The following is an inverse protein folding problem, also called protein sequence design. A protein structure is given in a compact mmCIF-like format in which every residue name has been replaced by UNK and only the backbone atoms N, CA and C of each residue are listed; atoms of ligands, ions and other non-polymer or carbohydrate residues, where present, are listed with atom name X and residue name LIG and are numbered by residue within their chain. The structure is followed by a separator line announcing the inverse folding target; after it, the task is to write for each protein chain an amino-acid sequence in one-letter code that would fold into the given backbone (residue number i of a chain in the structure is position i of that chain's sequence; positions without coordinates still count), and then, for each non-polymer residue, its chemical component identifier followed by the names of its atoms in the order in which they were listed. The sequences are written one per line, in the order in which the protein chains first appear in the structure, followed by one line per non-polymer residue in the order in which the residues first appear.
data_IF_045619186429
#
_entry.id   IF_045619186429
#
_cell.length_a   1.000
_cell.length_b   1.000
_cell.length_c   1.000
_cell.angle_alpha   90.00
_cell.angle_beta   90.00
_cell.angle_gamma   90.00
#
_symmetry.space_group_name_H-M   'P 1'
#
loop_
_entity.id
_entity.type
_entity.pdbx_description
1 polymer ?
#
# COMPACT_ATOMS: atom_id res chain seq x y z
N UNK A 1 9.77 -21.45 30.50
CA UNK A 1 8.42 -20.30 29.89
C UNK A 1 8.67 -20.09 28.29
N UNK A 2 7.61 -20.30 27.85
CA UNK A 2 7.34 -20.00 26.27
C UNK A 2 7.37 -18.41 26.42
N UNK A 3 8.48 -17.80 26.00
CA UNK A 3 8.45 -16.38 25.57
C UNK A 3 7.28 -16.58 24.05
N UNK A 4 6.04 -15.30 24.58
CA UNK A 4 5.13 -15.44 24.00
C UNK A 4 6.30 -14.17 22.80
N UNK A 5 5.51 -14.38 21.92
CA UNK A 5 6.31 -13.20 21.17
C UNK A 5 5.93 -11.78 21.23
N UNK A 6 6.66 -11.06 20.54
CA UNK A 6 6.41 -9.09 20.71
C UNK A 6 6.21 -8.84 19.14
N UNK A 7 5.19 -7.85 18.94
CA UNK A 7 4.85 -7.22 18.06
C UNK A 7 4.67 -5.56 17.84
N UNK A 8 5.76 -4.91 18.00
CA UNK A 8 6.14 -3.71 17.50
C UNK A 8 5.40 -2.86 16.62
N UNK A 9 4.83 -1.80 16.66
CA UNK A 9 4.10 -0.78 15.84
C UNK A 9 5.24 0.40 15.62
N UNK A 10 5.63 0.93 14.87
CA UNK A 10 6.35 2.35 14.79
C UNK A 10 5.09 2.87 13.85
N UNK A 11 5.23 4.16 14.34
CA UNK A 11 4.15 5.03 13.56
C UNK A 11 2.45 4.82 14.28
N UNK A 12 2.38 4.06 15.99
CA UNK A 12 1.25 3.86 16.28
C UNK A 12 0.68 5.46 16.64
N UNK A 13 1.20 6.18 16.65
CA UNK A 13 0.63 7.65 17.26
C UNK A 13 0.00 8.30 15.51
N UNK A 14 -0.04 7.73 14.49
CA UNK A 14 -0.97 7.85 13.74
C UNK A 14 -2.52 7.26 13.75
N UNK A 15 -3.40 8.08 13.75
CA UNK A 15 -4.94 7.82 13.83
C UNK A 15 -5.60 6.74 12.99
N UNK A 16 -4.80 6.91 11.61
CA UNK A 16 -5.44 5.55 10.45
C UNK A 16 -4.92 4.76 10.51
N UNK A 17 -4.05 4.50 10.56
CA UNK A 17 -2.91 3.24 10.23
C UNK A 17 -2.91 2.26 11.18
N UNK A 18 -2.36 3.59 12.91
CA UNK A 18 -1.85 2.83 13.77
C UNK A 18 -3.37 2.10 14.13
N UNK A 19 -4.38 2.39 14.08
CA UNK A 19 -5.44 1.90 14.40
C UNK A 19 -6.09 0.55 13.87
N UNK A 20 -5.98 0.27 12.34
CA UNK A 20 -6.99 -0.79 12.17
C UNK A 20 -5.76 -2.10 12.22
N UNK A 21 -4.63 -1.46 12.43
CA UNK A 21 -3.30 -3.16 12.71
C UNK A 21 -3.56 -3.02 14.26
N UNK A 22 -3.89 -1.87 15.01
CA UNK A 22 -4.38 -2.38 16.58
C UNK A 22 -5.82 -3.37 17.01
N UNK A 23 -6.65 -2.76 16.16
CA UNK A 23 -7.91 -3.53 16.13
C UNK A 23 -7.77 -5.03 15.68
N UNK A 24 -6.80 -5.28 14.56
CA UNK A 24 -6.45 -6.25 14.01
C UNK A 24 -5.88 -7.51 15.22
N UNK A 25 -4.64 -7.08 15.48
CA UNK A 25 -4.10 -7.82 16.61
C UNK A 25 -4.73 -7.62 17.91
N UNK A 26 -5.77 -7.19 18.54
CA UNK A 26 -6.27 -7.09 19.45
C UNK A 26 -7.45 -8.49 19.22
N UNK A 27 -7.97 -8.32 18.12
CA UNK A 27 -8.85 -9.28 17.65
C UNK A 27 -8.85 -11.00 17.58
N UNK A 28 -7.72 -10.67 16.86
CA UNK A 28 -7.39 -11.92 16.43
C UNK A 28 -7.32 -13.38 17.51
N UNK A 29 -7.40 -14.24 16.96
CA UNK A 29 -7.59 -15.33 18.22
C UNK A 29 -6.27 -16.01 18.57
N UNK A 30 -5.57 -16.65 17.22
CA UNK A 30 -4.45 -16.63 17.41
C UNK A 30 -3.15 -15.49 18.13
N UNK A 31 -3.47 -14.55 18.35
CA UNK A 31 -2.44 -13.54 18.93
C UNK A 31 -3.14 -13.35 20.16
N UNK A 32 -4.32 -14.02 20.82
CA UNK A 32 -3.83 -13.94 22.23
C UNK A 32 -2.99 -13.96 23.12
N UNK A 33 -2.45 -12.86 23.73
CA UNK A 33 -1.06 -13.21 25.16
C UNK A 33 -0.20 -12.77 24.50
N UNK A 34 -0.11 -12.45 23.01
CA UNK A 34 0.86 -11.89 22.20
C UNK A 34 1.39 -10.58 23.11
N UNK A 35 2.73 -9.85 23.43
CA UNK A 35 3.13 -8.66 23.44
C UNK A 35 2.61 -7.52 22.23
N UNK A 36 2.01 -6.87 22.53
CA UNK A 36 2.31 -5.81 21.44
C UNK A 36 2.87 -4.36 22.06
N UNK A 37 3.62 -3.80 21.74
CA UNK A 37 4.52 -2.37 21.31
C UNK A 37 4.53 -1.50 20.74
N UNK A 38 3.75 -0.26 21.49
CA UNK A 38 3.30 1.07 20.72
C UNK A 38 4.77 1.85 20.61
N UNK A 39 5.48 2.45 19.43
CA UNK A 39 6.47 3.28 19.41
C UNK A 39 5.98 4.45 18.44
N UNK A 40 5.92 5.61 18.84
CA UNK A 40 5.67 6.80 17.88
C UNK A 40 6.57 8.10 18.65
N UNK A 41 7.08 9.22 17.84
CA UNK A 41 7.68 10.57 18.17
C UNK A 41 7.08 11.31 18.92
N UNK A 42 5.62 11.13 18.59
CA UNK A 42 4.53 11.88 19.35
C UNK A 42 3.80 11.59 20.42
N UNK A 43 4.43 11.51 21.31
CA UNK A 43 4.12 11.43 22.81
C UNK A 43 2.44 11.38 22.92
N UNK A 44 1.92 12.43 23.05
CA UNK A 44 0.52 12.96 23.06
C UNK A 44 -0.33 11.98 22.10
N UNK A 45 -0.30 11.32 20.93
CA UNK A 45 -0.61 10.52 19.72
C UNK A 45 -0.19 9.32 20.61
N UNK A 46 0.13 9.00 21.04
CA UNK A 46 0.93 7.88 21.50
C UNK A 46 0.17 7.12 22.51
N UNK A 47 0.04 8.31 23.22
CA UNK A 47 -0.45 7.86 24.81
C UNK A 47 -2.14 7.35 24.54
N UNK A 48 -2.94 8.48 23.21
CA UNK A 48 -3.82 8.38 23.53
C UNK A 48 -4.50 6.90 22.69
N UNK A 49 -3.26 6.54 21.77
CA UNK A 49 -3.49 4.73 20.95
C UNK A 49 -3.16 4.48 22.38
N UNK A 50 -2.43 4.11 22.58
CA UNK A 50 -2.05 3.31 24.26
C UNK A 50 -3.77 2.96 25.14
N UNK A 51 -4.14 4.29 25.67
CA UNK A 51 -5.29 4.27 26.14
C UNK A 51 -6.32 3.77 25.39
N UNK A 52 -6.74 4.12 24.39
CA UNK A 52 -7.72 2.98 23.53
C UNK A 52 -7.16 1.21 23.19
N UNK A 53 -6.03 0.79 23.07
CA UNK A 53 -5.59 -0.33 23.25
C UNK A 53 -6.04 -1.08 24.50
N UNK A 54 -5.90 -0.22 25.68
CA UNK A 54 -5.85 -1.01 26.61
C UNK A 54 -6.96 -1.39 27.05
N UNK A 55 -8.37 -0.29 26.37
CA UNK A 55 -10.21 -0.57 26.65
C UNK A 55 -10.36 -1.17 25.81
N UNK A 56 -10.04 -1.20 24.28
CA UNK A 56 -9.99 -2.43 23.66
C UNK A 56 -9.24 -4.19 23.91
N UNK A 57 -8.49 -4.06 24.61
CA UNK A 57 -7.91 -5.38 25.34
C UNK A 57 -8.76 -5.56 26.89
N UNK A 58 -9.30 -4.79 27.18
CA UNK A 58 -10.18 -5.04 28.37
C UNK A 58 -11.22 -5.47 27.82
N UNK A 59 -12.36 -4.67 26.82
CA UNK A 59 -14.06 -5.11 26.46
C UNK A 59 -13.34 -6.07 25.56
N UNK A 60 -12.26 -6.81 24.98
CA UNK A 60 -12.46 -7.93 24.01
C UNK A 60 -11.79 -9.27 24.82
N UNK A 61 -11.46 -9.07 25.92
CA UNK A 61 -10.66 -10.00 26.58
C UNK A 61 -9.58 -10.58 25.81
N UNK A 62 -8.49 -9.85 25.02
CA UNK A 62 -7.61 -10.25 24.58
C UNK A 62 -6.31 -10.88 25.30
N UNK A 63 -6.11 -10.35 26.25
CA UNK A 63 -5.15 -10.61 27.15
C UNK A 63 -4.09 -10.15 26.78
N UNK A 64 -3.67 -9.28 25.80
CA UNK A 64 -2.43 -8.87 24.91
C UNK A 64 -2.07 -8.49 25.88
N UNK A 65 -0.39 -8.17 26.24
CA UNK A 65 0.60 -7.15 27.27
C UNK A 65 0.62 -5.81 26.09
N UNK A 66 -0.18 -4.71 26.94
CA UNK A 66 0.70 -3.60 26.02
C UNK A 66 1.51 -2.93 26.82
N UNK A 67 2.20 -2.07 25.82
CA UNK A 67 3.39 -1.28 26.32
C UNK A 67 3.85 -0.21 25.07
N UNK A 68 3.77 0.92 25.72
CA UNK A 68 4.77 1.86 24.31
C UNK A 68 5.82 2.58 24.63
N UNK A 69 6.61 3.16 23.78
CA UNK A 69 8.01 4.09 24.04
C UNK A 69 8.20 5.33 23.28
N UNK A 70 8.23 6.15 23.52
CA UNK A 70 8.87 7.32 22.41
C UNK A 70 10.31 6.61 22.03
N UNK A 71 10.72 5.64 23.12
CA UNK A 71 12.23 5.74 22.43
C UNK A 71 12.11 4.20 21.67
N UNK A 72 12.70 4.41 20.90
CA UNK A 72 12.36 3.46 19.86
C UNK A 72 13.56 1.80 19.92
N UNK A 73 14.73 1.97 20.69
CA UNK A 73 15.50 1.04 20.95
C UNK A 73 14.51 -0.01 21.84
N UNK A 74 14.10 0.74 22.94
CA UNK A 74 12.79 0.17 23.79
C UNK A 74 12.02 -0.86 22.68
N UNK A 75 11.24 -0.21 22.43
CA UNK A 75 10.12 -0.54 21.52
C UNK A 75 10.72 -1.71 20.42
N UNK A 76 12.07 -1.67 19.67
CA UNK A 76 12.76 -2.86 18.87
C UNK A 76 13.12 -4.02 19.52
N UNK A 77 13.56 -3.44 20.95
CA UNK A 77 14.45 -4.89 21.48
C UNK A 77 13.50 -6.02 21.87
N UNK A 78 14.04 -7.28 21.02
CA UNK A 78 13.72 -8.54 21.21
C UNK A 78 11.95 -8.49 20.66
N UNK A 79 12.12 -7.87 19.64
CA UNK A 79 10.43 -7.67 18.80
C UNK A 79 11.04 -9.08 18.05
N UNK A 80 9.72 -9.78 17.93
CA UNK A 80 9.32 -10.74 16.43
C UNK A 80 8.94 -10.36 15.27
N UNK A 81 8.00 -9.63 15.78
CA UNK A 81 7.58 -8.45 13.93
C UNK A 81 7.44 -6.94 14.31
N UNK A 82 7.76 -6.38 13.62
CA UNK A 82 8.08 -4.55 13.39
C UNK A 82 6.82 -4.03 12.45
N UNK A 83 5.70 -3.86 12.43
CA UNK A 83 4.95 -3.50 11.70
C UNK A 83 5.65 -2.04 11.14
N UNK A 84 5.61 -0.84 9.99
CA UNK A 84 6.30 -0.12 10.26
C UNK A 84 4.64 0.81 9.14
N UNK A 85 4.26 1.27 9.91
CA UNK A 85 3.44 2.90 8.98
C UNK A 85 3.38 4.01 9.48
N UNK A 86 4.85 4.73 8.92
CA UNK A 86 5.00 6.01 9.26
C UNK A 86 4.33 7.11 7.99
N UNK A 87 3.96 8.05 7.88
CA UNK A 87 3.78 9.26 7.49
C UNK A 87 4.17 10.50 7.73
N UNK A 88 4.78 11.51 7.33
CA UNK A 88 5.31 13.28 7.81
C UNK A 88 4.67 14.19 6.99
N UNK A 89 3.64 14.54 7.30
CA UNK A 89 3.30 15.82 6.49
C UNK A 89 2.52 15.21 5.50
N UNK A 90 1.62 14.08 5.26
CA UNK A 90 1.30 12.98 4.16
C UNK A 90 0.91 14.03 3.14
N UNK A 91 -0.18 14.85 3.31
CA UNK A 91 -1.60 15.44 2.45
C UNK A 91 -0.49 16.86 2.22
N UNK A 92 0.15 17.70 2.80
CA UNK A 92 0.50 18.83 2.82
C UNK A 92 2.12 18.28 1.60
N UNK A 93 2.93 17.09 1.97
CA UNK A 93 3.80 17.04 1.36
C UNK A 93 3.37 16.28 0.15
N UNK A 94 2.31 15.60 -0.09
CA UNK A 94 1.90 15.54 -1.41
C UNK A 94 1.28 16.10 -2.50
N UNK A 95 0.48 17.02 -1.84
CA UNK A 95 0.37 18.39 -2.53
C UNK A 95 0.88 19.10 -3.37
N UNK A 96 2.28 19.40 -2.56
CA UNK A 96 3.87 19.34 -2.80
C UNK A 96 4.10 19.01 -4.32
N UNK A 97 3.91 17.33 -3.84
CA UNK A 97 4.91 16.43 -4.85
C UNK A 97 4.36 16.90 -6.67
N UNK A 98 2.88 16.74 -6.75
CA UNK A 98 2.05 17.38 -7.12
C UNK A 98 2.33 18.74 -8.30
N UNK A 99 1.82 19.74 -6.98
CA UNK A 99 2.14 21.01 -7.57
C UNK A 99 3.30 21.57 -8.57
N UNK A 100 4.15 20.71 -7.90
CA UNK A 100 5.95 21.17 -8.54
C UNK A 100 5.74 20.78 -9.61
N UNK A 101 5.27 19.34 -10.34
CA UNK A 101 5.33 18.54 -11.45
C UNK A 101 4.24 19.57 -12.52
N UNK A 102 2.56 19.99 -11.63
CA UNK A 102 2.07 20.51 -12.81
C UNK A 102 2.80 22.36 -13.25
N UNK A 103 3.54 22.61 -12.62
CA UNK A 103 4.62 23.82 -12.89
C UNK A 103 5.31 23.95 -14.57
N UNK A 104 5.86 21.90 -14.46
CA UNK A 104 5.94 21.34 -15.85
C UNK A 104 5.42 21.13 -16.91
N UNK A 105 4.28 21.17 -17.02
CA UNK A 105 3.21 20.67 -17.76
C UNK A 105 3.01 19.35 -16.95
N UNK A 106 3.52 18.20 -16.55
CA UNK A 106 3.12 17.46 -15.94
C UNK A 106 2.21 16.86 -14.99
N UNK A 107 0.77 16.29 -14.94
CA UNK A 107 -0.06 16.17 -13.98
C UNK A 107 -0.31 14.22 -13.92
N UNK A 108 -0.03 14.16 -12.47
CA UNK A 108 0.62 12.66 -11.91
C UNK A 108 -0.06 12.58 -10.52
N UNK A 109 -0.39 11.18 -10.39
CA UNK A 109 -1.30 11.03 -8.61
C UNK A 109 0.31 10.92 -7.92
N UNK A 110 1.26 10.46 -7.93
CA UNK A 110 2.66 10.62 -7.45
C UNK A 110 2.59 10.37 -6.06
N UNK A 111 1.79 9.24 -5.77
CA UNK A 111 1.36 8.32 -4.47
C UNK A 111 3.07 7.30 -4.49
N UNK A 112 3.39 6.36 -5.91
CA UNK A 112 4.05 5.17 -5.68
C UNK A 112 4.76 5.69 -7.21
N UNK A 113 4.31 6.20 -8.48
CA UNK A 113 5.06 6.46 -9.60
C UNK A 113 5.08 8.01 -10.26
N UNK A 114 5.68 8.23 -10.96
CA UNK A 114 5.87 9.45 -11.33
C UNK A 114 7.44 10.53 -10.42
N UNK A 115 7.25 11.42 -11.06
CA UNK A 115 8.64 12.22 -10.62
C UNK A 115 8.57 12.74 -8.79
N UNK A 116 7.28 13.01 -8.64
CA UNK A 116 6.56 13.36 -7.26
C UNK A 116 7.28 12.44 -5.94
N UNK A 117 6.71 11.35 -6.74
CA UNK A 117 6.97 10.21 -6.04
C UNK A 117 8.57 9.62 -5.52
N UNK A 118 9.23 10.48 -6.34
CA UNK A 118 10.80 9.94 -6.16
C UNK A 118 11.46 11.25 -4.70
N UNK A 119 10.24 11.52 -4.54
CA UNK A 119 10.70 12.96 -3.70
C UNK A 119 10.20 12.58 -2.18
N UNK A 120 8.66 12.21 -2.42
CA UNK A 120 7.93 11.07 -1.45
C UNK A 120 9.18 9.77 -1.02
N UNK A 121 10.04 8.74 -2.18
CA UNK A 121 10.41 8.13 -1.70
C UNK A 121 12.01 8.73 -0.50
N UNK A 122 12.24 9.44 -1.24
CA UNK A 122 13.04 10.04 -0.59
C UNK A 122 13.09 10.39 1.15
N UNK A 123 12.13 11.45 1.13
CA UNK A 123 11.38 11.89 2.71
C UNK A 123 11.09 10.46 3.54
N UNK A 124 10.54 9.18 2.64
CA UNK A 124 10.25 8.22 3.93
C UNK A 124 11.78 7.86 4.15
N UNK A 125 12.55 7.12 3.20
CA UNK A 125 13.66 6.81 3.47
C UNK A 125 14.45 7.69 4.03
N UNK A 126 14.51 9.05 4.01
CA UNK A 126 15.05 9.41 5.41
C UNK A 126 15.14 8.76 7.06
N UNK A 127 13.73 8.76 7.19
CA UNK A 127 13.27 8.54 8.22
C UNK A 127 13.29 6.63 8.20
N UNK A 128 13.33 6.21 7.66
CA UNK A 128 13.30 4.39 7.81
C UNK A 128 15.02 3.79 7.69
N UNK A 129 15.78 4.62 6.87
CA UNK A 129 16.70 3.73 6.66
C UNK A 129 17.35 3.29 8.07
N UNK A 130 17.42 4.97 9.02
CA UNK A 130 18.14 4.39 10.55
C UNK A 130 16.98 3.67 11.15
N UNK A 131 15.47 3.56 10.83
CA UNK A 131 15.05 2.20 12.08
C UNK A 131 15.05 1.14 10.98
N UNK A 132 15.41 0.51 10.43
CA UNK A 132 16.09 -0.15 9.44
C UNK A 132 17.67 -0.99 10.53
N UNK A 133 18.47 0.05 10.65
CA UNK A 133 19.65 0.03 11.46
C UNK A 133 19.41 -0.17 13.00
N UNK A 134 18.70 0.60 13.38
CA UNK A 134 18.35 -0.19 14.62
C UNK A 134 17.54 -1.33 14.97
N UNK A 135 16.49 -2.11 13.80
CA UNK A 135 16.20 -3.61 13.43
C UNK A 135 17.36 -4.36 13.72
N UNK A 136 18.27 -4.37 12.60
CA UNK A 136 19.54 -4.94 12.77
C UNK A 136 20.44 -5.26 14.20
N UNK A 137 20.36 -4.09 15.15
CA UNK A 137 20.96 -3.60 16.41
C UNK A 137 19.59 -4.30 17.25
N UNK A 138 19.11 -4.36 17.23
CA UNK A 138 17.73 -4.85 18.27
C UNK A 138 16.99 -6.17 18.56
N UNK A 139 16.75 -6.16 16.97
CA UNK A 139 16.03 -7.53 16.52
C UNK A 139 16.20 -7.81 14.97
N UNK A 140 17.30 -8.54 15.18
CA UNK A 140 17.53 -8.56 13.71
C UNK A 140 17.08 -10.05 13.23
N UNK A 141 16.41 -10.71 14.07
CA UNK A 141 15.70 -11.76 13.40
C UNK A 141 14.12 -11.39 13.37
N UNK A 142 13.50 -9.93 13.26
CA UNK A 142 12.69 -9.67 13.02
C UNK A 142 11.89 -9.98 12.09
N UNK A 143 10.72 -9.74 11.64
CA UNK A 143 10.11 -9.51 10.35
C UNK A 143 9.51 -8.13 9.98
N UNK A 144 9.94 -7.68 9.06
CA UNK A 144 9.24 -5.78 9.16
C UNK A 144 7.97 -6.34 8.19
N UNK A 145 7.38 -5.94 8.38
CA UNK A 145 5.81 -5.70 7.96
C UNK A 145 5.80 -4.19 7.43
N UNK A 146 5.90 -4.10 6.30
CA UNK A 146 5.93 -2.19 5.60
C UNK A 146 4.65 -1.84 5.02
N UNK A 147 3.88 -1.26 5.55
CA UNK A 147 2.83 -0.71 4.84
C UNK A 147 3.13 0.56 4.24
N UNK A 148 4.01 1.65 4.52
CA UNK A 148 4.33 3.06 4.35
C UNK A 148 4.77 2.91 2.68
N UNK A 149 4.22 4.09 2.01
CA UNK A 149 4.24 3.95 0.49
C UNK A 149 5.62 5.11 0.51
N UNK A 150 6.41 4.90 -0.37
CA UNK A 150 5.71 4.01 -1.70
C UNK A 150 6.57 2.54 -1.15
N UNK A 151 5.59 1.26 -1.74
CA UNK A 151 5.90 -0.20 -0.51
C UNK A 151 7.25 -0.52 -1.30
N UNK A 152 7.16 -0.34 -2.75
CA UNK A 152 8.01 -1.24 -3.65
C UNK A 152 9.63 -0.49 -3.19
N UNK A 153 9.53 0.41 -3.48
CA UNK A 153 10.98 1.22 -3.06
C UNK A 153 11.49 1.10 -1.75
N UNK A 154 10.58 1.21 -0.37
CA UNK A 154 10.94 0.64 0.47
C UNK A 154 10.98 -0.21 1.17
N UNK A 155 10.79 -0.74 0.35
CA UNK A 155 11.02 -2.74 0.51
C UNK A 155 12.22 -3.19 -0.78
N UNK A 156 12.38 -2.36 -1.54
CA UNK A 156 13.70 -2.41 -2.59
C UNK A 156 15.28 -1.61 -1.64
N UNK A 157 14.79 -0.97 -0.91
CA UNK A 157 15.78 -0.50 -0.28
C UNK A 157 16.13 -1.28 1.50
N UNK A 158 15.12 -1.97 1.72
CA UNK A 158 15.61 -3.09 2.74
C UNK A 158 15.66 -4.10 2.21
N UNK A 159 15.67 -4.84 1.19
CA UNK A 159 16.22 -5.84 0.35
C UNK A 159 17.74 -5.81 -0.12
N UNK A 160 17.78 -4.28 -0.19
CA UNK A 160 19.51 -3.78 -1.03
C UNK A 160 20.44 -3.68 0.02
N UNK A 161 19.73 -2.75 1.26
CA UNK A 161 20.60 -2.16 1.90
C UNK A 161 20.50 -2.72 3.67
N UNK A 162 19.69 -3.50 3.93
CA UNK A 162 19.33 -4.07 5.17
C UNK A 162 19.17 -5.74 4.84
N UNK A 163 19.88 -6.58 6.25
CA UNK A 163 19.71 -8.32 6.85
C UNK A 163 18.13 -8.35 6.83
N UNK A 164 17.54 -7.38 6.86
CA UNK A 164 15.83 -7.61 7.81
C UNK A 164 15.05 -8.22 6.66
N UNK A 165 14.56 -9.49 7.10
CA UNK A 165 13.41 -9.77 6.69
C UNK A 165 12.11 -9.22 6.29
N UNK A 166 12.29 -8.81 5.08
CA UNK A 166 10.71 -7.78 4.97
C UNK A 166 9.64 -8.20 3.85
N UNK A 167 8.76 -7.64 3.71
CA UNK A 167 7.29 -8.17 3.72
C UNK A 167 6.59 -6.94 3.38
N UNK A 168 6.54 -6.32 2.05
CA UNK A 168 5.47 -5.14 1.69
C UNK A 168 3.57 -5.79 1.72
N UNK A 169 3.07 -4.80 2.43
CA UNK A 169 1.61 -5.69 2.40
C UNK A 169 0.92 -3.79 1.68
N UNK A 170 -0.08 -3.94 1.26
CA UNK A 170 -0.93 -3.09 0.58
C UNK A 170 -2.32 -3.66 0.55
N UNK A 171 -3.34 -2.77 0.49
CA UNK A 171 -4.81 -3.08 0.36
C UNK A 171 -4.98 -2.94 -1.11
N UNK A 172 -5.27 -2.58 -2.11
CA UNK A 172 -5.33 -2.41 -3.59
C UNK A 172 -6.03 -3.47 -3.93
N UNK A 173 -5.27 -4.71 -3.86
CA UNK A 173 -6.02 -6.32 -4.71
C UNK A 173 -7.90 -5.78 -4.23
N UNK A 174 -8.31 -5.16 -2.83
CA UNK A 174 -9.66 -5.04 -2.71
C UNK A 174 -10.16 -4.27 -3.93
N UNK A 175 -9.61 -2.47 -5.06
CA UNK A 175 -10.25 -2.29 -5.65
C UNK A 175 -10.32 -3.21 -6.85
N UNK A 176 -9.32 -4.51 -7.07
CA UNK A 176 -9.89 -5.73 -8.46
C UNK A 176 -11.55 -5.94 -7.58
N UNK A 177 -11.32 -6.06 -6.64
CA UNK A 177 -12.92 -7.32 -5.97
C UNK A 177 -14.20 -5.71 -6.21
N UNK A 178 -13.46 -4.66 -6.42
CA UNK A 178 -14.78 -3.76 -6.40
C UNK A 178 -15.17 -3.42 -8.18
N UNK A 179 -14.09 -3.73 -8.92
CA UNK A 179 -14.35 -3.80 -10.34
C UNK A 179 -14.80 -5.11 -10.94
N UNK A 180 -14.59 -6.01 -9.86
CA UNK A 180 -15.66 -7.22 -10.04
C UNK A 180 -17.16 -7.45 -9.28
N UNK A 181 -17.07 -6.58 -8.55
CA UNK A 181 -18.35 -6.26 -7.76
C UNK A 181 -19.72 -5.25 -8.80
N UNK A 182 -18.96 -4.49 -9.86
CA UNK A 182 -19.36 -3.89 -10.76
C UNK A 182 -19.75 -4.47 -11.61
N UNK A 183 -19.10 -5.26 -12.40
CA UNK A 183 -19.57 -6.11 -13.81
C UNK A 183 -20.33 -7.26 -13.33
N UNK A 184 -20.04 -7.60 -12.10
CA UNK A 184 -21.02 -9.10 -11.45
C UNK A 184 -22.25 -8.22 -10.88
N UNK A 185 -22.63 -7.17 -10.62
CA UNK A 185 -23.78 -6.54 -9.97
C UNK A 185 -24.85 -7.34 -9.74
N UNK A 186 -25.79 -7.53 -10.81
CA UNK A 186 -26.78 -8.29 -10.78
C UNK A 186 -26.58 -9.85 -10.23
N UNK A 187 -25.45 -10.63 -10.16
CA UNK A 187 -25.01 -11.56 -9.50
C UNK A 187 -25.10 -11.68 -8.05
N UNK A 188 -24.71 -10.03 -7.41
CA UNK A 188 -24.05 -10.17 -6.18
C UNK A 188 -25.40 -9.05 -5.53
N UNK A 189 -26.52 -8.98 -6.43
CA UNK A 189 -28.12 -8.36 -5.55
C UNK A 189 -27.31 -6.82 -5.96
N UNK A 190 -26.52 -5.88 -6.45
CA UNK A 190 -26.33 -5.01 -6.37
C UNK A 190 -26.76 -3.78 -7.09
N UNK A 191 -27.51 -2.72 -6.92
CA UNK A 191 -28.07 -1.56 -8.01
C UNK A 191 -26.90 -0.86 -7.38
N UNK A 192 -26.17 -0.51 -8.63
CA UNK A 192 -25.48 0.82 -8.75
C UNK A 192 -25.81 1.83 -9.75
N UNK A 193 -25.99 3.05 -9.30
CA UNK A 193 -26.10 4.46 -10.65
C UNK A 193 -25.65 4.20 -11.48
N UNK A 194 -26.50 4.15 -12.91
CA UNK A 194 -25.78 4.31 -14.28
C UNK A 194 -24.79 4.53 -14.39
N UNK A 195 -24.28 5.93 -13.71
CA UNK A 195 -22.91 6.90 -13.69
C UNK A 195 -21.93 6.50 -12.55
N UNK A 196 -21.87 5.09 -11.99
CA UNK A 196 -21.53 4.91 -11.26
C UNK A 196 -19.65 4.98 -11.52
N UNK A 197 -18.89 5.71 -11.06
CA UNK A 197 -17.29 5.92 -10.84
C UNK A 197 -17.11 5.67 -9.57
N UNK A 198 -15.84 5.38 -8.95
CA UNK A 198 -14.99 5.45 -8.40
C UNK A 198 -14.83 7.24 -7.69
N UNK A 199 -15.52 8.17 -6.44
CA UNK A 199 -14.84 8.87 -5.83
C UNK A 199 -14.40 9.42 -4.34
N UNK A 200 -13.51 9.98 -4.25
CA UNK A 200 -12.84 9.81 -2.70
C UNK A 200 -13.73 10.85 -2.17
N UNK A 201 -14.84 10.30 -1.33
CA UNK A 201 -15.88 10.99 -0.66
C UNK A 201 -16.83 9.32 0.76
N UNK A 202 -17.02 9.71 1.67
CA UNK A 202 -17.70 8.70 2.77
C UNK A 202 -18.74 7.87 2.03
N UNK A 203 -19.50 8.38 0.71
CA UNK A 203 -20.24 7.64 0.15
C UNK A 203 -20.06 6.47 -0.77
N UNK A 204 -18.83 6.95 -1.55
CA UNK A 204 -18.14 6.42 -2.65
C UNK A 204 -16.99 5.31 -1.81
N UNK A 205 -16.74 5.88 -0.89
CA UNK A 205 -15.67 4.89 0.48
C UNK A 205 -16.63 3.62 1.08
N UNK A 206 -17.75 4.05 1.42
CA UNK A 206 -18.91 3.38 2.03
C UNK A 206 -19.36 2.00 1.04
N UNK A 207 -19.80 2.31 -0.20
CA UNK A 207 -19.84 1.47 -1.70
C UNK A 207 -18.92 0.77 -1.51
N UNK A 208 -18.03 1.41 -1.94
CA UNK A 208 -16.22 0.57 -2.43
C UNK A 208 -16.33 -0.62 -1.49
N UNK A 209 -16.28 -0.53 -0.05
CA UNK A 209 -16.77 -1.28 1.10
C UNK A 209 -17.53 -2.69 0.67
N UNK A 210 -18.76 -2.05 0.78
CA UNK A 210 -19.77 -3.24 0.18
C UNK A 210 -19.71 -3.94 -0.53
N UNK A 211 -19.13 -3.49 -2.13
CA UNK A 211 -18.87 -3.81 -2.82
C UNK A 211 -17.66 -5.13 -3.15
N UNK A 212 -16.66 -4.67 -2.47
CA UNK A 212 -15.30 -5.28 -2.52
C UNK A 212 -15.82 -6.47 -1.60
N UNK A 213 -16.41 -6.62 -0.48
CA UNK A 213 -16.53 -7.96 0.62
C UNK A 213 -17.75 -8.86 -0.53
N UNK A 214 -18.62 -7.82 -1.24
CA UNK A 214 -19.58 -9.21 -1.20
C UNK A 214 -18.82 -9.51 -2.48
N UNK A 215 -18.14 -9.33 -3.55
CA UNK A 215 -17.70 -9.58 -4.49
C UNK A 215 -16.33 -10.81 -4.11
N UNK A 216 -15.19 -10.49 -2.75
CA UNK A 216 -14.04 -10.85 -2.04
C UNK A 216 -15.64 -12.94 -1.52
N UNK A 217 -16.40 -12.65 -1.12
CA UNK A 217 -17.79 -13.33 -0.68
C UNK A 217 -17.52 -15.03 -2.11
N UNK A 218 -17.46 -13.81 -3.54
CA UNK A 218 -17.92 -15.11 -4.47
C UNK A 218 -17.00 -15.46 -5.08
N UNK A 219 -15.87 -14.64 -5.63
CA UNK A 219 -14.88 -14.62 -6.32
C UNK A 219 -13.23 -14.94 -5.40
N UNK A 220 -12.32 -15.41 -6.55
CA UNK A 220 -11.04 -15.53 -6.39
C UNK A 220 -10.42 -14.87 -7.36
N UNK A 221 -9.23 -13.24 -7.08
CA UNK A 221 -8.36 -12.75 -7.65
C UNK A 221 -7.50 -13.39 -7.72
N UNK A 222 -6.79 -13.79 -8.81
CA UNK A 222 -5.24 -14.40 -8.85
C UNK A 222 -4.01 -13.42 -9.72
N UNK A 223 -3.60 -12.15 -9.04
CA UNK A 223 -2.86 -11.27 -9.40
C UNK A 223 -1.87 -10.85 -9.45
N UNK A 224 -0.67 -10.84 -10.42
CA UNK A 224 0.61 -10.40 -10.22
C UNK A 224 1.24 -9.18 -11.10
N UNK A 225 2.33 -8.62 -10.28
CA UNK A 225 2.97 -7.49 -11.24
C UNK A 225 3.96 -7.19 -9.91
N UNK A 226 3.31 -5.31 -9.70
CA UNK A 226 4.14 -4.82 -8.97
C UNK A 226 2.54 -3.93 -7.96
N UNK A 227 3.22 -3.34 -7.02
CA UNK A 227 2.05 -2.67 -5.88
C UNK A 227 1.43 -1.92 -6.96
N UNK A 228 0.74 -1.50 -6.62
CA UNK A 228 -0.57 -0.96 -7.34
C UNK A 228 -0.57 -0.81 -9.42
N UNK A 229 0.19 -1.73 -9.31
CA UNK A 229 0.23 -2.01 -10.75
C UNK A 229 0.61 -3.69 -11.07
N UNK A 230 -0.61 -4.38 -10.27
CA UNK A 230 -0.86 -5.71 -10.37
C UNK A 230 -2.09 -5.89 -11.19
N UNK A 231 -1.49 -6.97 -12.34
CA UNK A 231 -2.66 -7.29 -13.36
C UNK A 231 -3.62 -9.01 -12.97
N UNK A 232 -5.02 -8.53 -13.28
CA UNK A 232 -5.72 -10.04 -12.73
C UNK A 232 -4.70 -11.34 -13.83
N UNK A 233 -4.62 -12.12 -13.53
CA UNK A 233 -4.09 -13.08 -14.19
C UNK A 233 -5.47 -14.30 -14.42
N UNK A 234 -5.90 -14.11 -13.17
CA UNK A 234 -6.70 -15.16 -13.38
C UNK A 234 -8.06 -14.94 -12.28
N UNK A 235 -9.11 -15.18 -12.51
CA UNK A 235 -10.52 -15.01 -11.71
C UNK A 235 -11.75 -15.86 -12.05
N UNK A 236 -11.54 -16.39 -10.38
CA UNK A 236 -12.48 -17.88 -10.61
C UNK A 236 -13.80 -17.72 -9.72
N UNK A 237 -14.82 -18.69 -10.17
CA UNK A 237 -15.87 -18.16 -8.64
C UNK A 237 -15.95 -19.29 -7.60
N UNK A 238 -15.64 -18.86 -6.41
CA UNK A 238 -15.46 -19.60 -5.58
C UNK A 238 -16.64 -20.82 -5.33
N UNK A 239 -16.22 -22.28 -5.02
CA UNK A 239 -17.06 -23.30 -5.05
C UNK A 239 -17.46 -23.88 -5.99
N UNK A 240 -17.22 -23.50 -7.40
CA UNK A 240 -17.22 -23.93 -8.70
C UNK A 240 -15.78 -24.63 -9.43
N UNK A 241 -15.07 -23.50 -8.97
CA UNK A 241 -14.01 -22.83 -9.76
C UNK A 241 -14.34 -22.39 -11.53
N UNK A 242 -15.19 -22.03 -11.88
CA UNK A 242 -15.77 -21.74 -13.09
C UNK A 242 -14.41 -20.19 -13.53
N UNK A 243 -13.89 -20.30 -14.55
CA UNK A 243 -13.10 -19.33 -15.35
C UNK A 243 -14.03 -17.87 -15.69
N UNK A 244 -13.92 -17.12 -14.94
CA UNK A 244 -14.44 -15.72 -15.17
C UNK A 244 -14.28 -14.77 -16.29
N UNK A 245 -13.13 -14.94 -16.66
CA UNK A 245 -12.76 -14.37 -17.69
C UNK A 245 -13.28 -14.08 -18.79
N UNK A 246 -13.96 -15.45 -19.79
CA UNK A 246 -14.57 -14.96 -20.66
C UNK A 246 -15.73 -13.97 -20.43
N UNK A 247 -16.34 -13.97 -19.27
CA UNK A 247 -17.62 -13.29 -19.12
C UNK A 247 -17.01 -11.78 -18.55
N UNK A 248 -15.76 -11.45 -17.85
CA UNK A 248 -15.30 -10.09 -17.77
C UNK A 248 -15.01 -9.58 -19.09
N UNK A 249 -14.92 -9.96 -19.94
CA UNK A 249 -14.36 -9.91 -21.48
C UNK A 249 -15.89 -9.49 -21.89
N UNK A 250 -16.79 -9.93 -21.90
CA UNK A 250 -18.51 -9.77 -22.47
C UNK A 250 -18.82 -8.75 -21.54
N UNK A 251 -18.26 -8.39 -20.41
CA UNK A 251 -19.05 -7.32 -19.61
C UNK A 251 -18.55 -5.84 -19.60
N UNK A 252 -17.03 -6.05 -19.97
CA UNK A 252 -16.39 -5.16 -20.18
C UNK A 252 -16.75 -3.58 -21.65
N UNK A 253 -17.33 -4.79 -22.14
CA UNK A 253 -17.51 -4.09 -23.45
C UNK A 253 -19.22 -3.33 -23.42
N UNK A 254 -19.30 -3.89 -21.96
CA UNK A 254 -20.80 -3.53 -21.91
C UNK A 254 -21.32 -2.38 -21.11
N UNK A 255 -20.19 -2.66 -20.11
CA UNK A 255 -20.19 -2.01 -18.38
C UNK A 255 -20.23 -0.07 -19.27
N UNK A 256 -20.66 0.12 -18.11
CA UNK A 256 -21.12 2.10 -18.49
C UNK A 256 -19.85 2.46 -18.70
N UNK A 257 -19.64 3.58 -19.81
CA UNK A 257 -18.65 4.07 -20.15
C UNK A 257 -17.76 5.22 -19.11
N UNK A 258 -18.47 5.18 -18.12
CA UNK A 258 -18.16 6.30 -16.90
C UNK A 258 -17.65 5.56 -16.23
N UNK A 259 -17.40 4.36 -15.94
CA UNK A 259 -16.62 3.74 -15.00
C UNK A 259 -15.31 2.95 -15.13
N UNK A 260 -14.54 3.54 -14.37
CA UNK A 260 -13.06 3.36 -14.67
C UNK A 260 -12.92 3.32 -16.35
N UNK A 261 -12.42 4.54 -17.03
CA UNK A 261 -12.62 4.52 -18.14
C UNK A 261 -11.41 4.50 -18.75
N UNK A 262 -9.84 5.07 -17.81
CA UNK A 262 -8.82 3.98 -18.17
C UNK A 262 -8.55 2.99 -18.46
N UNK A 263 -8.80 2.37 -17.44
CA UNK A 263 -8.99 0.86 -17.06
C UNK A 263 -8.86 0.09 -18.05
N UNK A 264 -10.67 0.53 -18.80
CA UNK A 264 -11.38 -0.24 -19.50
C UNK A 264 -10.68 0.12 -20.86
N UNK A 265 -9.92 1.34 -20.99
CA UNK A 265 -9.08 1.66 -22.42
C UNK A 265 -7.59 0.71 -22.41
N UNK A 266 -7.66 0.45 -21.23
CA UNK A 266 -5.84 -0.76 -21.02
C UNK A 266 -6.66 -1.43 -21.11
N UNK A 267 -7.58 -2.00 -20.69
CA UNK A 267 -8.05 -3.51 -21.02
C UNK A 267 -8.38 -3.83 -22.33
N UNK A 268 -8.78 -2.96 -23.11
CA UNK A 268 -9.04 -3.33 -24.64
C UNK A 268 -7.88 -3.29 -25.44
N UNK A 269 -6.69 -2.65 -25.13
CA UNK A 269 -4.85 -2.74 -25.80
C UNK A 269 -4.98 -4.01 -25.13
N UNK A 270 -4.62 -4.41 -23.90
CA UNK A 270 -3.93 -5.19 -23.29
C UNK A 270 -4.35 -6.98 -23.29
N UNK A 271 -5.90 -7.01 -22.79
CA UNK A 271 -6.39 -8.33 -22.60
C UNK A 271 -6.07 -8.21 -21.59
N UNK A 272 -5.72 -7.52 -20.33
CA UNK A 272 -5.60 -8.26 -19.13
C UNK A 272 -6.42 -7.02 -18.21
N UNK A 273 -7.04 -7.11 -17.45
CA UNK A 273 -7.42 -6.41 -16.63
C UNK A 273 -6.65 -5.73 -15.02
N UNK A 274 -5.96 -4.50 -15.09
CA UNK A 274 -5.25 -4.07 -13.78
C UNK A 274 -5.92 -4.14 -12.88
N UNK A 275 -5.52 -4.25 -11.90
CA UNK A 275 -6.47 -4.31 -10.26
C UNK A 275 -6.47 -2.91 -9.88
N UNK A 276 -5.33 -1.73 -10.26
CA UNK A 276 -5.09 -0.95 -9.42
C UNK A 276 -6.42 0.18 -9.59
N UNK A 277 -7.00 -0.15 -10.95
CA UNK A 277 -8.30 1.53 -10.76
C UNK A 277 -7.29 2.34 -11.44
N UNK A 278 -8.00 3.21 -12.37
CA UNK A 278 -7.49 4.23 -13.00
C UNK A 278 -6.75 5.61 -11.85
N UNK A 279 -6.75 5.54 -10.75
CA UNK A 279 -6.15 6.28 -9.46
C UNK A 279 -4.53 6.35 -9.77
N UNK A 280 -4.29 4.90 -9.22
CA UNK A 280 -2.84 4.26 -9.19
C UNK A 280 -2.29 3.96 -10.81
N UNK A 281 -3.33 3.46 -11.24
CA UNK A 281 -3.07 2.83 -12.63
C UNK A 281 -2.06 4.02 -13.78
N UNK A 282 -2.99 5.22 -13.78
CA UNK A 282 -2.64 6.16 -14.72
C UNK A 282 -0.58 6.98 -14.15
N UNK A 283 -0.48 6.23 -13.15
CA UNK A 283 1.14 6.31 -12.25
C UNK A 283 2.01 5.79 -12.80
N UNK A 284 1.90 5.26 -14.16
CA UNK A 284 2.73 3.83 -14.66
C UNK A 284 2.80 4.01 -15.88
N UNK A 285 2.21 4.94 -17.02
CA UNK A 285 1.43 5.21 -18.22
C UNK A 285 2.03 6.13 -19.05
N UNK A 286 2.60 6.30 -20.24
CA UNK A 286 3.11 7.58 -20.58
C UNK A 286 2.36 7.92 -21.42
N UNK A 287 0.95 8.46 -21.10
CA UNK A 287 -0.12 9.00 -21.55
C UNK A 287 -0.84 9.98 -20.83
N UNK A 288 -0.60 9.58 -19.48
CA UNK A 288 -0.89 10.59 -18.34
C UNK A 288 -0.97 11.62 -18.13
N UNK A 289 0.34 11.87 -18.55
CA UNK A 289 1.37 13.13 -17.53
C UNK A 289 1.04 14.27 -18.52
N UNK A 290 0.95 14.33 -19.63
CA UNK A 290 1.04 16.01 -20.17
C UNK A 290 -0.41 16.27 -20.66
N UNK A 291 -0.54 17.88 -19.08
CA UNK A 291 -1.59 18.55 -19.34
C UNK A 291 -2.26 18.96 -20.75
N UNK A 292 -1.30 19.07 -21.33
CA UNK A 292 -2.45 19.32 -22.87
C UNK A 292 -2.97 18.67 -23.34
N UNK A 293 -2.64 17.16 -23.54
CA UNK A 293 -3.89 16.23 -23.95
C UNK A 293 -4.88 16.09 -23.77
N UNK A 294 -5.08 16.36 -22.55
CA UNK A 294 -6.43 16.81 -21.25
C UNK A 294 -6.65 15.37 -21.28
N UNK A 295 -5.76 14.03 -20.76
CA UNK A 295 -6.12 13.09 -20.49
C UNK A 295 -6.74 12.54 -19.67
N UNK A 296 -6.51 13.76 -18.29
CA UNK A 296 -7.12 12.84 -17.47
C UNK A 296 -8.78 13.58 -17.10
N UNK A 297 -9.13 14.88 -18.28
CA UNK A 297 -10.21 14.98 -18.15
C UNK A 297 -11.05 14.11 -19.18
N UNK A 298 -10.26 13.59 -20.17
CA UNK A 298 -11.15 12.28 -21.16
C UNK A 298 -11.66 11.15 -20.35
N UNK A 299 -10.14 10.63 -19.49
CA UNK A 299 -10.96 9.19 -19.20
C UNK A 299 -11.16 9.59 -17.50
N UNK A 300 -11.55 10.91 -17.08
CA UNK A 300 -12.47 11.14 -15.97
C UNK A 300 -11.70 10.94 -14.39
N UNK A 301 -10.19 11.16 -14.62
CA UNK A 301 -9.02 10.65 -13.79
C UNK A 301 -9.23 11.69 -12.80
N UNK A 302 -9.33 11.14 -11.34
CA UNK A 302 -9.26 12.21 -10.08
C UNK A 302 -8.51 12.14 -9.84
N UNK A 303 -7.65 13.33 -8.51
CA UNK A 303 -7.12 13.57 -8.24
C UNK A 303 -7.70 12.85 -6.76
N UNK A 304 -6.68 12.57 -5.64
CA UNK A 304 -6.87 12.14 -4.09
C UNK A 304 -7.08 13.40 -3.09
N UNK A 305 -8.45 13.40 -3.05
CA UNK A 305 -8.84 14.81 -1.95
C UNK A 305 -8.44 14.61 -0.69
N UNK A 306 -7.40 15.48 -0.80
CA UNK A 306 -6.66 15.63 0.25
C UNK A 306 -7.14 16.43 1.23
N UNK A 307 -8.13 17.38 1.33
CA UNK A 307 -9.48 18.15 1.98
C UNK A 307 -10.16 17.39 2.83
N UNK A 308 -10.80 16.44 1.85
CA UNK A 308 -11.29 14.96 2.71
C UNK A 308 -10.90 14.14 3.17
N UNK A 309 -9.57 13.88 2.84
CA UNK A 309 -8.75 12.91 4.08
C UNK A 309 -8.46 13.96 5.26
N UNK A 310 -8.21 14.91 4.92
CA UNK A 310 -7.18 15.84 6.06
C UNK A 310 -8.19 15.70 7.21
N UNK A 311 -9.99 16.55 6.13
CA UNK A 311 -11.00 16.03 7.65
C UNK A 311 -11.34 15.03 8.09
N UNK A 312 -11.28 13.99 7.16
CA UNK A 312 -11.31 12.27 8.05
C UNK A 312 -10.31 11.74 9.05
N UNK A 313 -9.35 12.34 8.57
CA UNK A 313 -8.11 12.20 10.20
C UNK A 313 -8.53 13.31 11.52
N UNK A 314 -8.87 13.99 11.22
CA UNK A 314 -9.18 14.94 12.57
C UNK A 314 -10.61 14.03 13.02
N UNK A 315 -11.58 14.02 12.28
CA UNK A 315 -12.57 13.47 12.70
C UNK A 315 -12.85 11.97 13.31
N UNK A 316 -11.44 11.26 12.78
CA UNK A 316 -11.52 9.86 13.50
C UNK A 316 -10.43 10.28 15.13
N UNK A 317 -9.58 11.45 14.82
CA UNK A 317 -8.86 11.40 16.16
C UNK A 317 -10.09 12.21 17.09
N UNK A 318 -10.77 12.75 16.83
CA UNK A 318 -11.63 13.61 18.25
C UNK A 318 -13.10 12.00 18.25
N UNK A 319 -13.11 11.03 17.56
CA UNK A 319 -13.59 9.92 18.12
C UNK A 319 -13.06 9.03 18.72
N UNK A 320 -11.57 8.78 18.19
CA UNK A 320 -10.62 8.25 19.47
C UNK A 320 -10.80 8.85 20.71
N UNK A 321 -10.76 10.39 20.92
CA UNK A 321 -10.62 11.44 22.31
C UNK A 321 -12.03 10.00 22.93
N UNK A 322 -13.03 10.59 22.00
CA UNK A 322 -14.67 10.76 22.51
C UNK A 322 -14.69 8.88 23.27
N UNK A 323 -13.94 8.05 22.59
CA UNK A 323 -13.99 6.52 23.21
C UNK A 323 -13.13 6.47 24.93
N UNK A 324 -12.27 7.09 24.62
CA UNK A 324 -11.21 7.12 25.47
C UNK A 324 -11.46 7.80 26.76
N UNK A 325 -12.37 8.93 26.50
CA UNK A 325 -12.83 9.59 27.35
C UNK A 325 -14.62 8.91 27.99
N UNK A 326 -14.43 7.86 27.81
CA UNK A 326 -15.88 7.02 27.53
C UNK A 326 -17.38 7.58 27.49
N UNK A 327 -16.90 8.65 26.45
CA UNK A 327 -18.56 9.17 25.91
C UNK A 327 -18.66 8.66 25.30
N UNK A 328 -18.31 8.15 24.37
CA UNK A 328 -19.17 7.02 22.87
C UNK A 328 -18.55 5.24 23.52
N UNK A 329 -19.36 4.66 23.06
CA UNK A 329 -19.29 3.22 23.48
C UNK A 329 -18.18 2.24 22.42
N UNK A 330 -17.50 1.48 22.55
CA UNK A 330 -16.57 0.84 22.24
C UNK A 330 -17.40 0.43 20.74
N UNK A 331 -18.83 -0.01 20.19
CA UNK A 331 -19.36 -0.61 19.37
C UNK A 331 -19.18 -0.41 18.09
N UNK A 332 -19.06 -1.34 16.92
CA UNK A 332 -18.38 -1.09 15.51
C UNK A 332 -16.86 -0.90 15.34
N UNK A 333 -16.13 -1.02 16.07
CA UNK A 333 -14.89 -1.03 16.61
C UNK A 333 -14.25 -2.22 16.16
N UNK A 334 -15.16 -3.09 16.47
CA UNK A 334 -14.67 -5.19 15.90
C UNK A 334 -15.01 -5.11 14.46
N UNK A 335 -15.66 -4.74 13.67
CA UNK A 335 -16.09 -4.68 12.81
C UNK A 335 -15.12 -4.00 11.64
N UNK A 336 -13.95 -2.80 12.30
CA UNK A 336 -13.20 -2.09 11.01
C UNK A 336 -12.55 -2.97 10.68
N UNK A 337 -12.24 -3.10 9.30
CA UNK A 337 -11.54 -3.83 7.94
C UNK A 337 -10.52 -3.15 8.30
N UNK A 338 -8.82 -4.54 8.49
CA UNK A 338 -7.74 -4.60 8.82
C UNK A 338 -6.96 -4.28 7.40
N UNK A 339 -5.61 -4.12 7.70
CA UNK A 339 -4.79 -4.00 6.70
C UNK A 339 -3.88 -5.17 6.42
N UNK A 340 -4.35 -6.65 6.88
CA UNK A 340 -4.13 -8.07 6.89
C UNK A 340 -2.59 -8.59 7.56
N UNK A 341 -2.32 -7.00 8.57
CA UNK A 341 -0.94 -7.34 8.95
C UNK A 341 -0.92 -8.78 10.29
N UNK A 342 -2.34 -8.39 10.79
CA UNK A 342 -2.34 -9.62 11.72
C UNK A 342 -2.67 -10.67 11.36
N UNK A 343 -3.10 -11.22 10.17
CA UNK A 343 -3.21 -12.37 9.49
C UNK A 343 -1.99 -13.57 9.32
N UNK A 344 -0.91 -12.05 8.24
CA UNK A 344 0.78 -12.47 8.32
C UNK A 344 1.11 -13.16 9.12
N UNK A 345 1.14 -12.15 10.54
CA UNK A 345 1.77 -12.40 12.02
C UNK A 345 1.55 -13.81 12.08
N UNK A 346 0.10 -14.14 12.43
CA UNK A 346 -0.75 -15.23 13.29
C UNK A 346 -0.55 -16.29 12.02
N UNK A 347 -0.26 -16.29 11.05
CA UNK A 347 0.44 -17.40 9.61
C UNK A 347 1.83 -17.44 10.30
N UNK A 348 2.46 -16.76 10.39
CA UNK A 348 3.92 -17.23 10.54
C UNK A 348 3.93 -17.76 11.82
N UNK A 349 3.63 -17.32 13.07
CA UNK A 349 3.44 -17.57 14.07
C UNK A 349 3.18 -18.91 14.99
N UNK A 350 1.99 -19.49 14.21
CA UNK A 350 1.18 -20.55 14.06
C UNK A 350 1.53 -21.19 13.36
N UNK A 351 1.76 -21.53 12.38
CA UNK A 351 2.48 -21.89 11.41
C UNK A 351 1.08 -22.84 10.44
N UNK A 352 0.11 -21.45 9.78
CA UNK A 352 -1.15 -21.76 9.76
C UNK A 352 -1.49 -22.65 8.19
N UNK A 353 -0.25 -22.18 7.37
CA UNK A 353 -0.22 -22.60 5.79
C UNK A 353 -1.65 -21.86 5.08
N UNK A 354 -1.66 -20.54 5.72
CA UNK A 354 -2.69 -19.49 5.03
C UNK A 354 -2.19 -19.19 4.08
N UNK A 355 -3.21 -18.85 3.04
CA UNK A 355 -2.92 -17.90 1.92
C UNK A 355 -3.20 -16.62 1.87
N UNK A 356 -2.33 -15.70 1.33
CA UNK A 356 -2.42 -14.32 1.20
C UNK A 356 -2.52 -13.90 -0.15
N UNK A 357 -3.42 -12.82 -0.40
CA UNK A 357 -3.91 -12.75 -1.60
C UNK A 357 -2.62 -11.51 -2.57
N UNK A 358 -2.10 -11.00 -1.60
CA UNK A 358 -1.19 -9.93 -2.32
C UNK A 358 0.12 -9.71 -0.54
N UNK A 359 0.86 -9.76 -1.54
CA UNK A 359 2.09 -9.59 -0.32
C UNK A 359 3.45 -8.95 -1.59
N UNK A 360 4.62 -8.07 -1.39
CA UNK A 360 5.17 -7.43 -1.73
C UNK A 360 7.03 -8.32 -1.31
N UNK A 361 7.66 -9.20 -2.14
CA UNK A 361 8.47 -9.78 -1.75
C UNK A 361 9.77 -9.47 -2.98
N UNK A 362 10.64 -9.89 -3.11
CA UNK A 362 12.15 -10.08 -4.34
C UNK A 362 11.22 -11.07 -4.74
N UNK A 363 11.33 -11.02 -6.34
CA UNK A 363 10.71 -11.78 -7.31
C UNK A 363 10.96 -13.40 -7.11
N UNK A 364 12.34 -13.71 -7.08
CA UNK A 364 12.79 -15.01 -6.88
C UNK A 364 11.98 -16.15 -8.22
N UNK A 365 11.87 -15.66 -9.84
CA UNK A 365 11.01 -16.62 -10.23
C UNK A 365 9.63 -16.65 -10.43
N UNK A 366 9.07 -15.78 -9.52
CA UNK A 366 7.71 -15.86 -9.17
C UNK A 366 6.78 -15.42 -10.10
N UNK A 367 7.51 -13.83 -10.71
CA UNK A 367 7.11 -13.93 -12.25
C UNK A 367 8.17 -14.07 -12.93
N UNK A 368 7.72 -15.12 -14.21
CA UNK A 368 9.28 -15.71 -14.85
C UNK A 368 10.15 -14.49 -15.92
N UNK A 369 9.48 -13.68 -16.12
CA UNK A 369 9.79 -12.81 -16.83
C UNK A 369 9.68 -11.39 -16.96
N UNK A 370 10.32 -11.44 -15.04
CA UNK A 370 10.87 -10.08 -14.85
C UNK A 370 12.49 -10.27 -13.91
N UNK A 371 13.06 -9.76 -13.57
CA UNK A 371 14.21 -10.15 -12.81
C UNK A 371 14.20 -10.30 -11.31
N UNK A 372 14.94 -11.54 -10.89
CA UNK A 372 14.62 -12.20 -9.20
C UNK A 372 14.92 -11.22 -8.24
N UNK A 373 15.78 -9.89 -8.52
CA UNK A 373 16.26 -8.98 -7.48
C UNK A 373 14.90 -7.52 -7.37
N UNK A 374 14.10 -7.78 -8.19
CA UNK A 374 12.74 -6.92 -8.12
C UNK A 374 11.76 -7.57 -7.25
N UNK A 375 11.30 -6.24 -6.47
CA UNK A 375 10.41 -6.55 -5.44
C UNK A 375 8.88 -6.33 -6.24
N UNK A 376 8.38 -7.51 -6.27
CA UNK A 376 6.94 -7.98 -7.16
C UNK A 376 5.99 -8.42 -6.19
N UNK A 377 4.51 -7.78 -6.82
CA UNK A 377 3.11 -8.06 -5.59
C UNK A 377 2.70 -9.71 -6.37
N UNK A 378 2.36 -10.50 -5.43
CA UNK A 378 2.64 -11.87 -5.45
C UNK A 378 1.54 -12.39 -4.62
N UNK A 379 0.23 -13.69 -4.45
CA UNK A 379 0.07 -14.26 -3.55
C UNK A 379 0.55 -14.96 -3.00
N UNK A 380 1.03 -15.83 -2.01
CA UNK A 380 1.78 -16.29 -1.08
C UNK A 380 0.96 -17.30 0.11
N UNK A 381 1.61 -18.11 0.49
CA UNK A 381 1.57 -19.17 1.51
C UNK A 381 2.55 -18.36 2.78
N UNK A 382 1.62 -18.55 3.88
CA UNK A 382 2.32 -18.37 5.05
C UNK A 382 2.82 -19.63 5.69
N UNK A 383 3.74 -19.60 6.21
CA UNK A 383 4.20 -20.75 6.95
C UNK A 383 5.27 -20.56 8.24
N UNK A 384 5.97 -20.87 9.14
CA UNK A 384 6.74 -21.20 10.41
C UNK A 384 8.03 -20.43 9.67
N UNK A 385 8.61 -20.73 8.57
CA UNK A 385 9.71 -20.24 8.06
C UNK A 385 9.72 -18.74 7.84
N UNK A 386 8.27 -18.26 7.39
CA UNK A 386 7.90 -17.14 7.02
C UNK A 386 6.79 -17.14 5.55
N UNK A 387 6.75 -16.83 4.59
CA UNK A 387 5.78 -16.91 3.31
C UNK A 387 6.76 -17.16 1.83
N UNK A 388 5.71 -17.74 1.33
CA UNK A 388 6.31 -18.34 0.02
C UNK A 388 5.70 -17.69 -1.16
N UNK A 389 6.13 -17.16 -2.21
CA UNK A 389 5.35 -17.05 -3.12
C UNK A 389 4.77 -17.59 -3.77
N UNK A 390 3.52 -17.32 -4.79
CA UNK A 390 3.12 -18.70 -5.49
C UNK A 390 3.79 -17.71 -6.88
N UNK A 391 4.80 -19.02 -7.72
CA UNK A 391 5.50 -18.48 -8.78
C UNK A 391 4.91 -19.28 -9.83
N UNK A 392 5.91 -18.94 -10.97
CA UNK A 392 5.82 -19.39 -12.20
C UNK A 392 4.38 -19.24 -13.31
N UNK A 393 4.32 -17.53 -12.69
CA UNK A 393 3.19 -16.51 -13.65
C UNK A 393 4.42 -16.08 -14.59
N UNK A 394 3.83 -16.01 -16.00
CA UNK A 394 4.30 -15.72 -17.33
C UNK A 394 3.41 -14.44 -17.51
N UNK A 395 3.54 -12.75 -16.92
CA UNK A 395 2.99 -11.87 -17.98
C UNK A 395 2.78 -11.80 -19.28
N UNK A 396 2.19 -11.24 -20.21
CA UNK A 396 2.29 -10.91 -20.86
C UNK A 396 3.31 -10.08 -21.63
N UNK A 397 4.28 -10.32 -22.76
CA UNK A 397 5.45 -9.34 -23.16
C UNK A 397 5.03 -7.78 -22.79
N UNK A 398 3.84 -6.89 -23.52
CA UNK A 398 4.29 -5.91 -23.50
C UNK A 398 3.47 -5.29 -21.86
N UNK A 399 2.79 -6.13 -20.83
CA UNK A 399 2.53 -5.81 -19.43
C UNK A 399 3.66 -5.59 -19.03
N UNK A 400 4.43 -7.50 -19.13
CA UNK A 400 6.03 -7.28 -18.75
C UNK A 400 7.09 -6.07 -18.59
N UNK A 401 7.10 -5.78 -20.15
CA UNK A 401 7.92 -4.28 -19.91
C UNK A 401 7.84 -3.12 -19.54
N UNK A 402 6.14 -2.95 -19.41
CA UNK A 402 5.51 -2.15 -18.51
C UNK A 402 6.43 -2.18 -16.80
N UNK A 403 5.93 -3.38 -16.67
CA UNK A 403 6.69 -4.20 -15.00
C UNK A 403 8.52 -3.45 -15.26
N UNK A 404 8.60 -4.08 -15.76
CA UNK A 404 9.87 -4.07 -15.88
C UNK A 404 10.71 -2.55 -15.76
N UNK A 405 10.38 -1.85 -16.46
CA UNK A 405 10.56 -0.38 -16.61
C UNK A 405 10.40 0.44 -15.60
N UNK A 406 8.85 0.60 -14.68
CA UNK A 406 8.47 0.43 -13.22
C UNK A 406 9.67 -0.34 -12.44
N UNK A 407 9.82 -1.33 -12.22
CA UNK A 407 10.46 -1.77 -11.58
C UNK A 407 12.08 -1.76 -11.47
N UNK A 408 13.06 -1.28 -12.75
CA UNK A 408 14.10 -0.47 -12.95
C UNK A 408 14.11 0.82 -12.17
N UNK A 409 13.16 1.53 -12.69
CA UNK A 409 12.85 2.93 -11.95
C UNK A 409 13.01 2.67 -10.29
N UNK A 410 12.47 2.14 -9.60
CA UNK A 410 12.06 1.60 -8.58
C UNK A 410 13.51 1.50 -7.83
N UNK A 411 14.54 0.80 -8.31
CA UNK A 411 15.74 0.29 -8.06
C UNK A 411 16.99 1.61 -8.17
N UNK A 412 16.89 2.26 -9.20
CA UNK A 412 17.79 3.43 -9.31
C UNK A 412 17.23 4.91 -8.83
N UNK A 413 16.06 4.92 -8.09
CA UNK A 413 15.60 5.92 -7.37
C UNK A 413 16.09 5.76 -5.87
N UNK A 414 16.17 4.27 -5.35
CA UNK A 414 16.40 4.17 -4.46
C UNK A 414 18.09 3.99 -4.10
N UNK A 415 18.88 3.56 -5.22
CA UNK A 415 19.98 3.95 -4.98
C UNK A 415 20.85 5.11 -5.09
N UNK A 416 19.84 6.07 -5.69
CA UNK A 416 20.34 7.12 -6.03
C UNK A 416 20.09 7.79 -4.56
N UNK A 417 19.04 7.58 -3.52
CA UNK A 417 18.83 8.16 -2.77
C UNK A 417 19.88 8.37 -1.37
N UNK A 418 19.90 6.45 -1.28
CA UNK A 418 21.21 5.93 -0.40
C UNK A 418 22.60 5.94 -0.66
N UNK A 419 22.82 5.85 -1.91
CA UNK A 419 24.29 6.29 -2.72
C UNK A 419 24.51 7.38 -2.99
N UNK A 420 23.52 8.39 -2.49
CA UNK A 420 23.58 10.03 -2.53
C UNK A 420 24.53 10.27 -4.42
N UNK A 421 23.97 9.50 -5.46
CA UNK A 421 24.41 9.42 -6.64
C UNK A 421 23.48 10.04 -7.59
N UNK A 422 23.36 11.53 -7.71
CA UNK A 422 22.83 12.46 -8.64
C UNK A 422 22.61 12.17 -10.25
N UNK A 423 23.71 11.06 -10.27
CA UNK A 423 23.65 10.67 -12.03
C UNK A 423 22.24 9.62 -11.77
N UNK A 424 22.53 8.66 -10.96
CA UNK A 424 21.63 7.75 -11.11
C UNK A 424 19.86 8.50 -11.01
N UNK A 425 19.56 9.45 -10.14
CA UNK A 425 18.59 10.14 -10.36
C UNK A 425 18.06 11.12 -11.55
N UNK A 426 18.87 11.08 -12.01
CA UNK A 426 19.11 11.70 -13.95
C UNK A 426 18.54 10.26 -14.67
N UNK A 427 19.15 9.37 -14.16
CA UNK A 427 18.82 8.25 -14.86
C UNK A 427 16.91 8.13 -14.83
N UNK A 428 16.97 7.87 -13.47
CA UNK A 428 15.68 7.45 -12.93
C UNK A 428 14.25 8.66 -14.03
N UNK A 429 14.57 9.53 -13.91
CA UNK A 429 14.04 10.76 -14.12
C UNK A 429 13.67 10.81 -15.35
N UNK A 430 14.74 10.31 -16.35
CA UNK A 430 14.97 10.20 -17.88
C UNK A 430 14.21 9.02 -18.50
N UNK A 431 14.08 7.84 -17.62
CA UNK A 431 13.02 6.79 -17.94
C UNK A 431 11.71 6.56 -16.94
N UNK A 432 11.73 7.65 -16.33
CA UNK A 432 10.32 7.48 -16.02
C UNK A 432 8.45 8.31 -17.02
N UNK A 433 8.15 7.35 -17.41
CA UNK A 433 6.67 7.31 -18.08
C UNK A 433 6.35 9.18 -18.21
N UNK A 434 6.27 9.31 -16.83
CA UNK A 434 5.53 10.82 -16.76
C UNK A 434 6.48 12.16 -17.16
N UNK A 435 7.64 11.85 -17.28
CA UNK A 435 8.25 12.56 -17.84
C UNK A 435 8.67 12.52 -19.42
N UNK A 436 8.46 13.59 -20.18
CA UNK A 436 8.96 13.55 -21.70
C UNK A 436 9.74 14.79 -22.37
N UNK A 437 10.24 14.92 -21.42
CA UNK A 437 11.39 16.11 -21.66
C UNK A 437 12.82 16.15 -20.57
N UNK A 438 13.80 16.05 -21.15
CA UNK A 438 15.42 15.47 -20.26
C UNK A 438 15.52 17.19 -20.04
N UNK A 439 15.64 18.63 -20.55
CA UNK A 439 15.70 19.67 -19.02
C UNK A 439 14.44 20.14 -18.17
N UNK A 440 13.47 19.45 -18.61
CA UNK A 440 11.95 19.33 -17.56
C UNK A 440 12.38 18.00 -16.42
N UNK A 441 13.24 17.32 -16.71
CA UNK A 441 14.06 16.20 -15.88
C UNK A 441 14.56 16.67 -14.78
N UNK A 442 15.72 17.54 -15.36
CA UNK A 442 16.26 17.90 -14.81
C UNK A 442 16.11 19.29 -13.64
N UNK A 443 15.04 20.04 -14.04
CA UNK A 443 14.97 20.76 -13.23
C UNK A 443 13.82 20.94 -12.07
N UNK A 444 12.96 19.83 -12.30
CA UNK A 444 11.98 19.25 -11.82
C UNK A 444 12.81 18.11 -10.66
N UNK A 445 13.98 17.48 -10.53
CA UNK A 445 14.70 16.77 -9.92
C UNK A 445 15.39 18.01 -9.00
N UNK A 446 15.94 19.25 -9.33
CA UNK A 446 16.22 20.30 -8.52
C UNK A 446 15.51 21.24 -7.69
N UNK A 447 14.32 21.31 -8.47
CA UNK A 447 12.72 21.73 -7.48
C UNK A 447 12.41 20.48 -5.92
N UNK A 448 12.43 19.49 -6.29
CA UNK A 448 12.57 18.57 -5.62
C UNK A 448 13.03 18.90 -4.18
N UNK A 449 14.78 18.44 -4.39
CA UNK A 449 15.56 18.33 -3.73
C UNK A 449 15.94 19.54 -2.75
N UNK A 450 15.79 20.91 -3.75
CA UNK A 450 15.40 22.08 -3.25
C UNK A 450 13.87 22.51 -1.78
N UNK A 451 12.89 22.08 -2.22
CA UNK A 451 11.88 22.37 -1.80
C UNK A 451 11.66 21.22 -0.54
N UNK A 452 12.17 20.19 -0.40
CA UNK A 452 12.11 19.21 0.32
C UNK A 452 13.25 18.95 1.28
N UNK A 453 14.75 19.81 1.22
CA UNK A 453 15.93 19.97 1.63
C UNK A 453 15.68 19.78 3.19
N UNK A 454 14.87 19.94 4.11
CA UNK A 454 14.82 20.19 5.57
C UNK A 454 13.86 18.31 6.00
N UNK A 455 13.33 17.81 5.12
CA UNK A 455 12.76 16.54 5.59
C UNK A 455 14.09 15.08 4.85
N UNK A 456 15.15 15.42 4.27
CA UNK A 456 16.11 14.91 3.67
C UNK A 456 17.44 14.95 4.71
N UNK A 457 17.22 13.33 4.71
CA UNK A 457 18.99 13.13 5.26
C UNK A 457 19.66 12.61 4.72
N UNK A 458 19.79 12.32 2.95
CA UNK A 458 20.41 12.38 2.08
C UNK A 458 20.89 13.59 1.60
N UNK A 459 22.13 13.40 0.93
CA UNK A 459 22.82 14.21 0.30
C UNK A 459 23.05 14.61 -1.08
N UNK A 460 21.74 14.82 -1.97
CA UNK A 460 21.58 14.21 -3.50
C UNK A 460 21.87 15.67 -4.38
#
# INVERSE_FOLDING_TARGET
MDKKAKVTVIGAGSAAFGLSTLVGILRHPDLQGVELFLHDIDENGLEKIRKLAEKMNEAWGSGVKINSSVERGKALEGADFVILSIAIDREKCWKLDRDIALRYGINHYAENGGPGAFAHTARNLSAIMPILQDMEKYCPEAWLLNFTNPVPRICTAANLYSSIKTIGICHQINFGYFILAALFADELDLRLPRDFNFRWNDRSMSLFQVMSKKAREKFIIRAWGLNHFTWMINVTEKGTGRDLYPEIERRMETISPSFEPLTQEVFRVFGLLPVPGDCHLCEYLPYTHNVSRKTWERYDIQMYDFEWAEKGRQKMWEKIERVVEGKEPMEGWKEVETERGEFIIAGILKNLNSYEEAVNIPNQGYIVNLPDEVIVEVPAILGSEGLIGLGGCELPEPIAELCRRQALINELVVRAIVEEDRKLAQEAFAIDPMIDDLEVAKKLLDDYLKTFDSYLRFKL
#
